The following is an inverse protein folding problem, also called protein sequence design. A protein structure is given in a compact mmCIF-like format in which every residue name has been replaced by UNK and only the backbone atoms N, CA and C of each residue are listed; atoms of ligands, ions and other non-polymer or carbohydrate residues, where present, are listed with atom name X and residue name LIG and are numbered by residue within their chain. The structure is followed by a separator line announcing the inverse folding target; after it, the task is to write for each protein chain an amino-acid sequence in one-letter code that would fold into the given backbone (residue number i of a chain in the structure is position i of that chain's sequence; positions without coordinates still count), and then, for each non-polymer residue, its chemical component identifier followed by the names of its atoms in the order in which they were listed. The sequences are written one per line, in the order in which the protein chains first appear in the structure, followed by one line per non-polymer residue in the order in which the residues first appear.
data_IF_070580128134
#
_entry.id   IF_070580128134
#
_cell.length_a   1.000
_cell.length_b   1.000
_cell.length_c   1.000
_cell.angle_alpha   90.00
_cell.angle_beta   90.00
_cell.angle_gamma   90.00
#
_symmetry.space_group_name_H-M   'P 1'
#
loop_
_entity.id
_entity.type
_entity.pdbx_description
1 polymer ?
#
# COMPACT_ATOMS: atom_id res chain seq x y z
N UNK A 1 -3.80 -15.82 10.28
CA UNK A 1 -2.69 -14.60 10.16
C UNK A 1 -2.50 -14.55 9.22
N UNK A 2 -2.88 -13.45 7.87
CA UNK A 2 -2.00 -13.12 7.08
C UNK A 2 -0.47 -12.70 7.20
N UNK A 3 0.41 -13.25 6.72
CA UNK A 3 1.56 -12.34 6.48
C UNK A 3 1.92 -11.68 5.35
N UNK A 4 2.84 -11.04 5.43
CA UNK A 4 3.64 -10.19 4.33
C UNK A 4 5.12 -10.83 4.72
N UNK A 5 5.54 -10.80 2.88
CA UNK A 5 6.93 -11.48 2.79
C UNK A 5 7.72 -9.97 3.03
N UNK A 6 8.49 -9.49 3.72
CA UNK A 6 9.32 -8.04 3.83
C UNK A 6 10.74 -8.69 2.72
N UNK A 7 11.27 -7.24 2.15
CA UNK A 7 12.83 -7.78 1.09
C UNK A 7 13.46 -8.50 1.61
N UNK A 8 13.95 -8.69 2.95
CA UNK A 8 14.81 -9.28 3.70
C UNK A 8 14.43 -10.93 3.79
N UNK A 9 13.31 -10.92 3.30
CA UNK A 9 12.84 -12.28 3.81
C UNK A 9 11.84 -12.46 5.01
N UNK A 10 12.14 -11.73 5.71
CA UNK A 10 11.01 -11.64 6.99
C UNK A 10 9.95 -11.56 6.89
N UNK A 11 9.00 -12.67 7.81
CA UNK A 11 7.41 -12.28 7.56
C UNK A 11 7.30 -11.92 8.60
N UNK A 12 6.18 -10.91 8.32
CA UNK A 12 5.32 -9.76 9.30
C UNK A 12 4.29 -10.02 9.28
N UNK A 13 3.45 -9.65 10.34
CA UNK A 13 1.79 -9.50 10.48
C UNK A 13 1.19 -8.58 9.60
N UNK A 14 0.15 -8.49 8.40
CA UNK A 14 -0.03 -7.83 7.96
C UNK A 14 -1.21 -6.97 8.73
N UNK A 15 -0.65 -5.48 8.80
CA UNK A 15 -1.14 -4.34 9.67
C UNK A 15 -2.33 -3.52 8.41
N UNK A 16 -3.36 -2.79 8.61
CA UNK A 16 -4.20 -2.60 8.15
C UNK A 16 -3.69 -0.87 8.50
N UNK A 17 -3.32 -0.61 9.86
CA UNK A 17 -2.81 0.64 9.93
C UNK A 17 -1.58 0.71 9.50
N UNK A 18 -0.59 0.36 9.10
CA UNK A 18 0.32 0.41 8.28
C UNK A 18 -0.09 1.21 6.99
N UNK A 19 -0.97 0.60 6.23
CA UNK A 19 -1.41 0.89 5.00
C UNK A 19 -2.36 2.36 4.95
N UNK A 20 -3.25 2.30 6.00
CA UNK A 20 -3.74 3.93 6.41
C UNK A 20 -2.61 5.01 6.49
N UNK A 21 -1.52 4.81 7.47
CA UNK A 21 -0.18 5.76 7.29
C UNK A 21 -0.04 5.90 6.19
N UNK A 22 0.27 4.94 5.19
CA UNK A 22 1.23 5.11 3.85
C UNK A 22 0.45 6.26 3.09
N UNK A 23 -0.88 5.86 3.37
CA UNK A 23 -1.88 6.67 2.01
C UNK A 23 -2.15 7.95 2.67
N UNK A 24 -2.22 8.22 3.95
CA UNK A 24 -1.96 9.70 4.45
C UNK A 24 -0.62 10.13 4.11
N UNK A 25 0.32 9.58 4.29
CA UNK A 25 1.77 10.38 3.89
C UNK A 25 1.93 10.20 2.63
N UNK A 26 1.46 9.61 2.06
CA UNK A 26 1.32 9.85 0.37
C UNK A 26 0.50 11.51 0.03
N UNK A 27 -0.41 11.90 1.04
CA UNK A 27 -1.37 13.00 0.93
C UNK A 27 -2.86 12.56 0.98
N UNK A 28 -3.12 11.41 0.92
CA UNK A 28 -4.88 10.64 0.72
C UNK A 28 -5.42 11.22 1.79
N UNK A 29 -6.70 11.37 2.06
CA UNK A 29 -7.85 12.14 2.90
C UNK A 29 -7.42 10.57 3.52
N UNK A 30 -8.27 10.61 4.84
CA UNK A 30 -8.59 9.56 6.13
C UNK A 30 -9.59 8.75 5.45
N UNK A 31 -10.49 9.24 4.74
CA UNK A 31 -11.30 8.46 4.34
C UNK A 31 -11.36 7.73 3.14
N UNK A 32 -9.96 8.21 1.95
CA UNK A 32 -9.66 7.24 1.30
C UNK A 32 -8.60 6.63 1.44
N UNK A 33 -7.74 6.92 2.45
CA UNK A 33 -7.03 5.32 2.88
C UNK A 33 -7.80 4.62 3.84
N UNK A 34 -8.28 5.27 4.13
CA UNK A 34 -9.19 3.62 5.02
C UNK A 34 -10.10 2.72 4.06
N UNK A 35 -10.80 3.37 3.14
CA UNK A 35 -11.13 2.04 2.16
C UNK A 35 -9.93 1.87 1.11
N UNK A 36 -8.91 2.19 0.53
CA UNK A 36 -7.61 1.50 0.35
C UNK A 36 -7.36 0.39 0.80
N UNK A 37 -7.03 0.77 2.48
CA UNK A 37 -6.61 -0.60 3.42
C UNK A 37 -7.93 -1.84 3.67
N UNK A 38 -9.29 -1.34 3.82
CA UNK A 38 -10.88 -2.29 3.11
C UNK A 38 -9.98 -2.76 2.02
N UNK A 39 -9.43 -2.30 0.84
CA UNK A 39 -9.74 -3.07 -0.31
C UNK A 39 -8.75 -3.80 -0.35
N UNK A 40 -7.57 -3.40 -0.06
CA UNK A 40 -6.32 -4.35 0.07
C UNK A 40 -6.19 -5.55 1.23
N UNK A 41 -7.39 -5.24 2.35
CA UNK A 41 -7.35 -5.96 3.26
C UNK A 41 -7.69 -7.67 2.54
N UNK A 42 -9.19 -7.54 1.62
CA UNK A 42 -10.04 -8.25 0.60
C UNK A 42 -9.16 -8.85 -0.31
N UNK A 43 -7.57 -8.30 -0.92
CA UNK A 43 -7.10 -8.64 -1.79
C UNK A 43 -5.84 -9.63 -1.63
N UNK A 44 -5.15 -9.23 -0.36
CA UNK A 44 -3.91 -9.61 0.08
C UNK A 44 -4.17 -11.32 0.54
N UNK A 45 -2.52 -11.98 0.17
CA UNK A 45 -2.79 -13.34 0.50
C UNK A 45 -1.84 -13.71 1.50
N UNK A 46 -1.19 -15.25 2.46
CA UNK A 46 -0.18 -15.04 2.75
C UNK A 46 0.92 -15.02 2.23
N UNK A 47 1.97 -14.94 2.41
CA UNK A 47 3.05 -14.32 2.07
C UNK A 47 3.00 -13.86 1.18
N UNK A 48 2.30 -12.79 0.64
CA UNK A 48 2.37 -11.46 -0.24
C UNK A 48 3.62 -10.85 0.20
N UNK A 49 4.52 -10.36 -0.93
CA UNK A 49 5.54 -9.29 -0.87
C UNK A 49 5.22 -7.90 -0.56
N UNK A 50 5.98 -7.11 0.41
CA UNK A 50 5.73 -5.64 0.92
C UNK A 50 5.73 -4.71 -0.83
N UNK A 51 6.20 -5.28 -1.96
CA UNK A 51 5.82 -4.42 -2.83
C UNK A 51 4.92 -4.60 -4.00
N UNK A 52 4.67 -5.83 -3.81
CA UNK A 52 3.03 -6.43 -4.09
C UNK A 52 1.90 -5.98 -3.46
N UNK A 53 2.00 -5.91 -1.99
CA UNK A 53 0.98 -4.85 -1.35
C UNK A 53 1.21 -3.28 -1.26
N UNK A 54 2.47 -2.58 -2.06
CA UNK A 54 2.52 -1.47 -2.60
C UNK A 54 2.25 -1.39 -4.09
N UNK A 55 2.09 -2.51 -4.80
CA UNK A 55 1.44 -2.03 -5.97
C UNK A 55 0.23 -2.15 -6.08
N UNK A 56 -0.59 -3.20 -5.06
CA UNK A 56 -2.63 -2.98 -5.11
C UNK A 56 -2.96 -1.80 -4.49
N UNK A 57 -2.00 -0.61 -3.46
CA UNK A 57 -2.24 0.55 -2.82
C UNK A 57 -2.51 1.52 -3.84
N UNK A 58 -1.41 0.87 -5.13
CA UNK A 58 -1.24 2.44 -5.92
C UNK A 58 -2.07 2.08 -6.78
N UNK A 59 -2.36 0.95 -7.49
CA UNK A 59 -3.69 0.83 -8.10
C UNK A 59 -5.17 0.79 -7.48
N UNK A 60 -5.47 0.85 -6.29
CA UNK A 60 -6.28 1.48 -5.89
C UNK A 60 -6.49 3.11 -5.88
N UNK A 61 -5.31 3.89 -5.32
CA UNK A 61 -5.00 5.35 -5.41
C UNK A 61 -5.74 5.56 -6.64
N UNK A 62 -5.16 4.97 -7.24
CA UNK A 62 -5.59 5.38 -9.36
C UNK A 62 -7.06 5.07 -9.52
N UNK A 63 -7.71 4.06 -8.92
CA UNK A 63 -9.02 3.35 -9.47
C UNK A 63 -10.24 4.50 -8.79
N UNK A 64 -9.70 5.24 -7.61
CA UNK A 64 -10.14 6.28 -6.82
C UNK A 64 -10.14 7.27 -7.54
N UNK A 65 -9.36 7.74 -8.79
CA UNK A 65 -9.42 9.00 -9.16
C UNK A 65 -8.41 9.67 -8.67
N UNK A 66 -8.31 9.51 -7.46
CA UNK A 66 -7.34 10.52 -6.36
C UNK A 66 -5.73 11.36 -7.32
N UNK A 67 -6.15 12.53 -7.58
CA UNK A 67 -5.10 13.50 -8.53
C UNK A 67 -4.23 13.63 -7.79
N UNK A 68 -3.42 13.28 -6.69
CA UNK A 68 -2.14 13.20 -6.10
C UNK A 68 -1.47 11.67 -6.38
N UNK A 69 -2.13 10.81 -6.99
CA UNK A 69 -1.68 9.60 -7.01
C UNK A 69 -0.25 9.47 -8.03
N UNK A 70 -0.27 9.98 -8.66
CA UNK A 70 0.81 10.00 -9.89
C UNK A 70 1.94 10.59 -8.88
N UNK A 71 2.03 11.52 -8.15
CA UNK A 71 3.04 11.76 -7.15
C UNK A 71 3.35 10.78 -5.93
N UNK A 72 2.45 10.04 -6.30
CA UNK A 72 2.76 8.76 -5.01
C UNK A 72 3.69 7.52 -5.61
N UNK A 73 3.35 7.81 -7.12
CA UNK A 73 4.18 7.45 -7.86
C UNK A 73 5.52 7.05 -8.20
N UNK A 74 5.64 8.50 -8.49
CA UNK A 74 7.15 8.90 -8.28
C UNK A 74 7.85 9.10 -7.15
N UNK A 75 7.46 8.86 -5.71
CA UNK A 75 8.04 8.50 -4.63
C UNK A 75 8.17 7.19 -4.79
N UNK A 76 7.30 6.38 -4.55
CA UNK A 76 8.00 4.93 -5.01
C UNK A 76 9.07 4.50 -6.43
N UNK A 77 8.60 5.64 -7.27
CA UNK A 77 9.77 5.28 -8.22
C UNK A 77 11.67 5.76 -7.45
N UNK A 78 11.28 6.66 -6.82
CA UNK A 78 12.45 6.97 -5.78
C UNK A 78 12.95 6.09 -4.89
N UNK A 79 11.88 5.02 -4.14
CA UNK A 79 12.42 4.35 -2.99
C UNK A 79 12.97 3.02 -3.96
N UNK A 80 12.21 2.73 -4.82
CA UNK A 80 12.75 1.54 -5.64
C UNK A 80 14.35 1.26 -6.54
N UNK A 81 14.66 2.88 -6.87
CA UNK A 81 16.02 3.00 -6.99
C UNK A 81 17.21 3.54 -5.91
N UNK A 82 16.69 3.31 -4.50
CA UNK A 82 17.75 2.76 -3.25
C UNK A 82 17.35 1.44 -2.67
#
# INVERSE_FOLDING_TARGET
MLRVRKRDGRLEEFSRAKIVRTCLRAGASKKIAEKVAEEVEKRIYDGITTDEVLELVIELLFELKYEKAERYDLKRSLIRLG
#
